data_IF_634110489356
#
_entry.id   IF_634110489356
#
_cell.length_a   1.000
_cell.length_b   1.000
_cell.length_c   1.000
_cell.angle_alpha   90.00
_cell.angle_beta   90.00
_cell.angle_gamma   90.00
#
_symmetry.space_group_name_H-M   'P 1'
#
loop_
_entity.id
_entity.type
_entity.pdbx_description
1 polymer ?
#
# COMPACT_ATOMS: atom_id res chain seq x y z
N UNK A 1 -50.46 -8.87 -52.11
CA UNK A 1 -50.12 -10.09 -50.84
C UNK A 1 -48.58 -9.54 -51.47
N UNK A 2 -48.11 -8.77 -50.22
CA UNK A 2 -46.77 -8.76 -49.58
C UNK A 2 -46.51 -9.28 -48.40
N UNK A 3 -45.48 -9.78 -48.43
CA UNK A 3 -44.69 -10.79 -47.56
C UNK A 3 -43.72 -9.33 -47.01
N UNK A 4 -44.51 -9.03 -45.73
CA UNK A 4 -43.70 -8.92 -44.79
C UNK A 4 -42.92 -10.04 -43.40
N UNK A 5 -42.07 -9.76 -43.53
CA UNK A 5 -41.69 -10.94 -42.37
C UNK A 5 -40.95 -10.40 -41.09
N UNK A 6 -41.65 -10.92 -40.15
CA UNK A 6 -41.70 -11.02 -38.79
C UNK A 6 -41.37 -12.24 -38.04
N UNK A 7 -40.29 -12.59 -37.63
CA UNK A 7 -39.89 -13.38 -36.65
C UNK A 7 -40.06 -13.23 -35.01
N UNK A 8 -40.88 -14.63 -34.58
CA UNK A 8 -40.91 -14.43 -32.91
C UNK A 8 -39.83 -13.91 -32.06
N UNK A 9 -39.60 -13.13 -31.23
CA UNK A 9 -38.62 -12.65 -30.10
C UNK A 9 -38.89 -14.04 -28.87
N UNK A 10 -37.81 -13.92 -28.38
CA UNK A 10 -37.50 -14.34 -26.83
C UNK A 10 -35.98 -15.23 -26.77
N UNK A 11 -34.94 -14.56 -27.23
CA UNK A 11 -33.84 -15.06 -26.47
C UNK A 11 -33.48 -14.33 -25.15
N UNK A 12 -33.62 -15.55 -24.00
CA UNK A 12 -33.46 -14.87 -22.79
C UNK A 12 -31.72 -13.94 -22.76
N UNK A 13 -31.50 -12.71 -22.69
CA UNK A 13 -30.25 -12.09 -22.64
C UNK A 13 -30.03 -12.09 -21.01
N UNK A 14 -29.08 -13.16 -21.07
CA UNK A 14 -28.50 -13.03 -19.59
C UNK A 14 -27.56 -11.55 -19.64
N UNK A 15 -27.72 -10.59 -18.57
CA UNK A 15 -27.30 -9.37 -18.28
C UNK A 15 -25.92 -10.29 -17.95
N UNK A 16 -25.05 -9.76 -18.79
CA UNK A 16 -23.59 -9.45 -18.25
C UNK A 16 -23.53 -8.56 -17.40
N UNK A 17 -23.55 -8.75 -16.37
CA UNK A 17 -22.98 -7.84 -15.06
C UNK A 17 -21.26 -7.25 -15.72
N UNK A 18 -21.60 -6.17 -16.40
CA UNK A 18 -20.06 -5.51 -17.00
C UNK A 18 -19.85 -5.00 -15.69
N UNK A 19 -18.11 -5.86 -15.45
CA UNK A 19 -17.04 -5.97 -14.61
C UNK A 19 -16.61 -4.31 -14.82
N UNK A 20 -16.92 -3.29 -14.22
CA UNK A 20 -16.12 -2.08 -14.06
C UNK A 20 -14.85 -2.33 -12.95
N UNK A 21 -14.14 -3.35 -13.64
CA UNK A 21 -12.47 -3.57 -13.00
C UNK A 21 -11.74 -2.17 -13.59
N UNK A 22 -11.67 -1.43 -13.74
CA UNK A 22 -10.31 -0.18 -13.97
C UNK A 22 -9.21 -0.78 -13.33
N UNK A 23 -8.47 -1.94 -14.60
CA UNK A 23 -7.22 -1.67 -14.85
C UNK A 23 -6.68 -2.21 -13.37
N UNK A 24 -6.74 -2.55 -12.67
CA UNK A 24 -5.64 -3.05 -11.27
C UNK A 24 -6.04 -4.49 -11.17
N UNK A 25 -4.84 -5.15 -11.87
CA UNK A 25 -4.41 -6.02 -12.51
C UNK A 25 -4.71 -7.07 -10.68
N UNK A 26 -4.55 -8.68 -10.65
CA UNK A 26 -4.78 -9.01 -9.73
C UNK A 26 -2.94 -9.49 -8.97
N UNK A 27 -2.01 -9.23 -9.31
CA UNK A 27 -0.98 -8.78 -9.15
C UNK A 27 -0.47 -8.94 -7.43
N UNK A 28 0.08 -9.58 -6.87
CA UNK A 28 0.54 -10.36 -5.54
C UNK A 28 2.03 -10.08 -5.58
N UNK A 29 3.02 -9.86 -4.44
CA UNK A 29 4.59 -9.39 -4.47
C UNK A 29 4.71 -10.68 -3.47
N UNK A 30 5.95 -11.69 -4.08
CA UNK A 30 6.23 -12.75 -2.77
C UNK A 30 7.84 -12.29 -2.36
N UNK A 31 7.69 -12.00 -1.04
CA UNK A 31 9.17 -11.29 -0.09
C UNK A 31 9.92 -12.94 0.27
N UNK A 32 10.57 -12.67 1.59
CA UNK A 32 11.16 -13.80 2.28
C UNK A 32 10.02 -13.84 3.02
N UNK A 33 9.52 -13.29 3.57
CA UNK A 33 8.56 -13.20 5.28
C UNK A 33 7.70 -12.57 4.79
N UNK A 34 7.42 -11.66 3.77
CA UNK A 34 6.04 -10.67 3.63
C UNK A 34 5.83 -11.18 2.42
N UNK A 35 4.27 -11.26 2.24
CA UNK A 35 3.51 -11.42 1.09
C UNK A 35 2.15 -10.40 0.99
N UNK A 36 1.99 -9.53 -0.11
CA UNK A 36 1.58 -8.46 -0.49
C UNK A 36 0.39 -8.75 -0.93
N UNK A 37 -1.18 -9.09 -0.88
CA UNK A 37 -1.82 -8.91 -1.91
C UNK A 37 -2.83 -7.53 -2.21
N UNK A 38 -3.46 -7.40 -3.34
CA UNK A 38 -4.79 -6.12 -3.31
C UNK A 38 -5.46 -6.40 -2.49
N UNK A 39 -5.80 -4.96 -2.25
CA UNK A 39 -7.18 -4.72 -1.04
C UNK A 39 -8.24 -4.73 -1.72
N UNK A 40 -8.72 -5.91 -1.31
CA UNK A 40 -10.23 -6.42 -1.50
C UNK A 40 -11.34 -6.07 -0.74
N UNK A 41 -12.68 -5.97 -1.15
CA UNK A 41 -13.60 -5.90 -0.33
C UNK A 41 -13.74 -6.90 1.01
N UNK A 42 -13.43 -8.29 0.39
CA UNK A 42 -13.03 -9.08 1.33
C UNK A 42 -12.38 -9.05 2.93
N UNK A 43 -11.47 -8.12 2.93
CA UNK A 43 -10.62 -7.66 3.69
C UNK A 43 -11.05 -6.68 4.81
N UNK A 44 -12.30 -5.87 4.61
CA UNK A 44 -12.95 -4.71 5.13
C UNK A 44 -12.79 -4.79 6.23
N UNK A 45 -14.08 -6.34 6.53
CA UNK A 45 -14.50 -6.48 7.96
C UNK A 45 -12.97 -6.94 8.92
N UNK A 46 -11.92 -7.78 8.14
CA UNK A 46 -10.95 -7.64 9.23
C UNK A 46 -10.20 -6.26 9.56
N UNK A 47 -10.11 -5.53 8.77
CA UNK A 47 -9.41 -4.11 8.91
C UNK A 47 -10.17 -3.28 9.58
N UNK A 48 -11.40 -3.22 9.86
CA UNK A 48 -12.26 -2.42 10.76
C UNK A 48 -12.35 -2.67 11.92
N UNK A 49 -12.01 -3.92 12.40
CA UNK A 49 -11.58 -4.58 13.42
C UNK A 49 -10.61 -4.16 14.08
N UNK A 50 -9.12 -3.88 13.47
CA UNK A 50 -7.82 -3.01 13.49
C UNK A 50 -7.89 -1.98 13.88
N UNK A 51 -8.75 -0.97 13.38
CA UNK A 51 -9.14 0.18 13.67
C UNK A 51 -10.25 0.58 14.34
N UNK A 52 -11.05 -0.78 15.47
CA UNK A 52 -11.63 -0.46 16.68
C UNK A 52 -10.17 0.16 17.81
N UNK A 53 -9.23 -0.55 17.42
CA UNK A 53 -8.04 -0.40 18.62
C UNK A 53 -7.22 0.81 18.76
N UNK A 54 -7.63 1.76 20.15
CA UNK A 54 -7.00 3.11 20.11
C UNK A 54 -5.79 3.43 19.73
N UNK A 55 -5.02 2.57 20.32
CA UNK A 55 -3.49 2.80 20.01
C UNK A 55 -3.47 2.37 18.47
N UNK A 56 -4.09 1.86 17.50
CA UNK A 56 -3.50 1.63 16.00
C UNK A 56 -4.19 2.98 15.35
N UNK A 57 -5.31 3.55 15.88
CA UNK A 57 -5.72 5.06 15.54
C UNK A 57 -5.01 6.02 15.86
N UNK A 58 -4.40 6.10 17.10
CA UNK A 58 -3.20 6.61 17.41
C UNK A 58 -2.15 6.53 16.39
N UNK A 59 -1.82 6.13 16.43
CA UNK A 59 -0.70 5.20 15.82
C UNK A 59 -0.29 6.08 14.04
N UNK A 60 -1.77 5.54 13.36
CA UNK A 60 -1.83 5.86 12.10
C UNK A 60 -2.75 7.37 11.92
N UNK A 61 -2.96 8.22 13.03
CA UNK A 61 -4.03 9.25 13.36
C UNK A 61 -5.15 9.35 12.39
N UNK A 62 -5.65 8.26 12.61
CA UNK A 62 -6.99 7.82 11.93
C UNK A 62 -8.07 8.42 12.86
N UNK A 63 -9.32 8.62 12.52
CA UNK A 63 -10.45 8.88 13.06
C UNK A 63 -11.43 7.03 13.01
N UNK A 64 -11.92 6.63 14.20
CA UNK A 64 -12.76 5.75 13.91
C UNK A 64 -13.79 5.57 13.17
N UNK A 65 -13.75 4.79 12.01
CA UNK A 65 -14.94 4.60 11.38
C UNK A 65 -16.31 3.27 11.86
N UNK A 66 -17.28 3.73 11.22
CA UNK A 66 -18.10 2.34 10.97
C UNK A 66 -18.03 1.65 9.44
N UNK A 67 -17.94 0.23 10.03
CA UNK A 67 -18.50 -0.82 9.08
C UNK A 67 -18.53 -0.22 7.76
N UNK A 68 -19.74 0.89 7.13
CA UNK A 68 -20.42 1.01 5.90
C UNK A 68 -19.29 1.85 5.54
N UNK A 69 -18.64 3.08 6.02
CA UNK A 69 -17.92 4.07 5.99
C UNK A 69 -16.56 3.17 5.80
N UNK A 70 -16.05 2.27 6.63
CA UNK A 70 -14.85 1.43 5.69
C UNK A 70 -14.86 1.01 4.26
N UNK A 71 -16.13 0.41 3.77
CA UNK A 71 -16.33 0.29 2.67
C UNK A 71 -16.35 0.77 1.82
N UNK A 72 -16.63 2.29 2.27
CA UNK A 72 -16.78 3.59 1.17
C UNK A 72 -15.39 4.44 0.90
N UNK A 73 -14.55 4.09 1.86
CA UNK A 73 -13.20 4.45 1.81
C UNK A 73 -12.61 3.49 1.24
N UNK A 74 -12.45 2.10 1.28
CA UNK A 74 -11.96 1.15 0.64
C UNK A 74 -12.16 1.04 -1.21
N UNK A 75 -13.99 1.41 -1.18
CA UNK A 75 -13.72 2.00 -2.65
C UNK A 75 -13.18 3.18 -3.29
N UNK A 76 -13.35 4.13 -2.63
CA UNK A 76 -12.37 5.36 -3.08
C UNK A 76 -11.08 5.12 -3.12
N UNK A 77 -10.15 4.44 -2.42
CA UNK A 77 -8.79 4.39 -2.74
C UNK A 77 -8.80 3.29 -3.77
N UNK A 78 -9.59 2.30 -3.90
CA UNK A 78 -9.41 0.98 -5.05
C UNK A 78 -9.65 1.76 -6.35
N UNK A 79 -10.85 2.61 -6.66
CA UNK A 79 -11.10 3.39 -8.03
C UNK A 79 -9.85 4.09 -7.91
N UNK A 80 -8.83 4.65 -7.49
CA UNK A 80 -8.20 6.20 -7.24
C UNK A 80 -6.71 5.19 -8.31
N UNK A 81 -6.43 5.94 -9.54
CA UNK A 81 -5.46 5.02 -10.65
C UNK A 81 -4.02 5.88 -9.73
N UNK A 82 -4.05 6.45 -8.92
CA UNK A 82 -2.40 7.36 -8.44
C UNK A 82 -2.53 6.83 -6.51
N UNK A 83 -3.28 5.92 -6.49
CA UNK A 83 -3.15 5.17 -4.58
C UNK A 83 -3.01 3.63 -5.27
N UNK A 84 -2.02 3.06 -4.75
CA UNK A 84 -2.46 1.52 -4.32
C UNK A 84 -2.35 1.36 -3.04
N UNK A 85 -3.00 0.56 -2.51
CA UNK A 85 -3.09 -0.44 -1.26
C UNK A 85 -2.52 -2.11 -1.20
N UNK A 86 -2.08 -2.39 -0.26
CA UNK A 86 -2.01 -3.61 -0.76
C UNK A 86 -2.27 -4.16 1.00
N UNK A 87 -2.47 -5.54 1.53
CA UNK A 87 -2.52 -6.08 2.20
C UNK A 87 -1.59 -6.58 2.54
N UNK A 88 -0.80 -6.88 3.52
CA UNK A 88 0.67 -7.65 4.35
C UNK A 88 -0.11 -8.97 5.10
N UNK A 89 0.59 -9.76 4.31
CA UNK A 89 0.76 -11.06 4.87
C UNK A 89 1.45 -11.96 5.39
N UNK A 90 1.43 -12.42 6.61
CA UNK A 90 2.96 -13.05 7.15
C UNK A 90 2.79 -14.44 6.86
N UNK A 91 3.94 -14.77 5.87
CA UNK A 91 3.74 -16.37 4.98
C UNK A 91 3.65 -17.47 6.19
N UNK A 92 4.16 -16.98 7.31
CA UNK A 92 3.80 -18.01 8.74
C UNK A 92 2.78 -18.42 9.24
N UNK A 93 2.26 -17.52 8.75
CA UNK A 93 0.23 -17.53 8.91
C UNK A 93 -0.52 -18.07 7.67
N UNK A 94 0.01 -18.25 6.56
CA UNK A 94 -1.02 -18.80 5.56
C UNK A 94 -0.62 -20.11 5.85
N UNK A 95 -2.30 -20.69 5.89
CA UNK A 95 -2.93 -22.12 5.79
C UNK A 95 -2.85 -23.45 4.77
N UNK A 96 -1.56 -24.29 4.64
CA UNK A 96 -1.58 -24.70 3.18
C UNK A 96 -0.58 -23.75 2.35
N UNK A 97 -0.94 -23.44 1.06
CA UNK A 97 -0.37 -23.24 0.01
C UNK A 97 -0.74 -22.10 -0.56
N UNK A 98 -0.28 -21.03 -0.78
CA UNK A 98 -0.45 -19.57 -1.20
C UNK A 98 -1.25 -19.90 -2.28
N UNK A 99 -2.48 -19.03 -2.69
CA UNK A 99 -3.38 -19.35 -3.91
C UNK A 99 -4.00 -18.20 -4.18
N UNK A 100 -3.26 -17.77 -5.15
CA UNK A 100 -3.59 -16.50 -5.59
C UNK A 100 -4.58 -16.32 -6.27
N UNK A 101 -5.45 -14.86 -5.56
CA UNK A 101 -7.13 -14.61 -5.63
C UNK A 101 -7.51 -14.75 -4.60
N UNK A 102 -7.14 -15.71 -3.43
CA UNK A 102 -7.50 -15.54 -2.23
C UNK A 102 -7.02 -14.58 -1.51
N UNK A 103 -8.12 -14.34 -0.86
CA UNK A 103 -7.51 -12.80 0.08
C UNK A 103 -6.91 -13.56 1.38
N UNK A 104 -7.01 -14.68 1.81
CA UNK A 104 -6.01 -14.67 3.11
C UNK A 104 -5.76 -14.31 4.35
N UNK A 105 -7.42 -14.01 4.80
CA UNK A 105 -7.48 -13.56 5.90
C UNK A 105 -7.03 -14.06 7.34
N UNK A 106 -6.54 -15.22 7.30
CA UNK A 106 -5.90 -15.76 8.30
C UNK A 106 -4.87 -15.33 8.72
N UNK A 107 -4.08 -14.64 7.21
CA UNK A 107 -2.56 -14.38 7.55
C UNK A 107 -2.49 -13.10 7.30
N UNK A 108 -3.69 -11.93 7.13
CA UNK A 108 -3.28 -10.58 7.26
C UNK A 108 -2.57 -10.19 8.84
N UNK A 109 -1.60 -9.45 8.76
CA UNK A 109 -1.13 -8.61 9.28
C UNK A 109 -0.98 -7.26 9.51
N UNK A 110 -1.19 -6.61 8.71
CA UNK A 110 -1.10 -5.09 8.22
C UNK A 110 -1.03 -4.84 6.91
N UNK A 111 -1.05 -3.39 6.42
CA UNK A 111 -1.33 -2.85 5.07
C UNK A 111 0.38 -1.76 4.34
N UNK A 112 0.38 -1.86 3.11
CA UNK A 112 1.04 -0.56 3.15
C UNK A 112 0.45 -0.12 1.89
N UNK A 113 0.40 1.36 1.88
CA UNK A 113 -0.21 2.62 0.93
C UNK A 113 1.01 3.17 0.60
N UNK A 114 0.57 3.02 -1.00
CA UNK A 114 1.16 4.21 -1.59
C UNK A 114 0.62 5.15 -2.24
N UNK A 115 0.64 6.60 -2.40
CA UNK A 115 -0.22 7.65 -2.84
C UNK A 115 0.91 8.61 -3.87
N UNK A 116 0.51 8.58 -5.39
CA UNK A 116 1.25 9.46 -6.14
C UNK A 116 0.38 10.46 -6.79
N UNK A 117 -0.39 11.56 -5.92
CA UNK A 117 -1.02 12.32 -6.12
C UNK A 117 -0.35 13.55 -5.46
N UNK A 118 0.72 13.93 -5.31
CA UNK A 118 1.56 14.95 -4.82
C UNK A 118 0.94 15.99 -6.33
N UNK A 119 0.26 16.99 -5.54
CA UNK A 119 0.03 18.33 -7.18
C UNK A 119 0.70 18.77 -7.16
N UNK A 120 2.06 19.40 -6.43
CA UNK A 120 3.17 20.40 -6.33
C UNK A 120 4.29 19.00 -6.83
N UNK A 121 4.53 18.51 -6.34
CA UNK A 121 5.83 17.27 -6.79
C UNK A 121 5.02 15.92 -7.24
N UNK A 122 4.73 15.63 -8.86
CA UNK A 122 4.42 14.59 -9.13
C UNK A 122 5.24 13.47 -9.23
N UNK A 123 6.75 14.02 -9.19
CA UNK A 123 7.83 13.02 -8.61
C UNK A 123 8.06 12.31 -7.31
N UNK A 124 7.16 12.96 -6.65
CA UNK A 124 7.22 12.12 -4.81
C UNK A 124 6.36 11.15 -4.96
N UNK A 125 6.09 10.27 -3.77
CA UNK A 125 5.26 9.24 -3.36
C UNK A 125 5.13 9.44 -2.40
N UNK A 126 3.78 9.25 -1.54
CA UNK A 126 3.35 9.14 0.00
C UNK A 126 3.49 7.67 0.07
N UNK A 127 4.26 7.05 1.46
CA UNK A 127 4.23 6.01 1.55
C UNK A 127 3.90 5.63 3.16
N UNK A 128 2.92 4.43 3.27
CA UNK A 128 2.44 4.38 4.88
C UNK A 128 2.97 2.79 5.23
N UNK A 129 2.72 2.07 6.09
CA UNK A 129 3.11 0.98 6.51
C UNK A 129 2.45 0.58 8.04
N UNK A 130 1.25 -0.13 8.13
CA UNK A 130 1.05 -0.65 9.29
C UNK A 130 0.98 -2.29 10.03
N UNK A 131 1.71 -2.59 10.85
CA UNK A 131 1.28 -4.24 10.86
C UNK A 131 0.70 -4.44 12.34
N UNK A 132 -0.58 -4.08 11.81
CA UNK A 132 -1.66 -4.58 13.26
C UNK A 132 -1.65 -5.50 14.26
N UNK A 133 -0.92 -6.74 13.60
CA UNK A 133 -0.69 -8.03 14.65
C UNK A 133 0.09 -8.27 14.96
N UNK A 134 -0.03 -7.74 16.33
CA UNK A 134 1.03 -7.65 17.34
C UNK A 134 2.13 -8.96 17.87
N UNK A 135 1.59 -10.35 17.21
CA UNK A 135 2.36 -11.37 16.80
C UNK A 135 3.60 -11.59 16.02
N UNK A 136 3.26 -10.86 14.73
CA UNK A 136 4.07 -10.46 13.40
C UNK A 136 5.02 -8.96 13.39
N UNK A 137 4.67 -8.33 14.93
CA UNK A 137 5.91 -7.03 14.67
C UNK A 137 7.08 -7.74 14.91
N UNK A 138 8.14 -6.78 14.91
CA UNK A 138 9.54 -6.82 15.44
C UNK A 138 9.77 -8.45 14.26
N UNK A 139 9.29 -8.95 13.44
CA UNK A 139 9.76 -9.83 12.84
C UNK A 139 10.36 -9.84 11.24
N UNK A 140 10.46 -8.42 10.84
CA UNK A 140 11.01 -7.68 9.80
C UNK A 140 9.91 -7.41 8.71
N UNK A 141 8.53 -7.92 8.75
CA UNK A 141 7.87 -7.91 7.53
C UNK A 141 7.70 -6.61 7.52
N UNK A 142 7.62 -5.54 8.11
CA UNK A 142 7.28 -4.13 7.93
C UNK A 142 8.48 -3.72 7.13
N UNK A 143 9.64 -3.92 7.16
CA UNK A 143 10.63 -3.37 6.91
C UNK A 143 10.53 -3.84 5.03
N UNK A 144 10.55 -5.01 4.51
CA UNK A 144 10.11 -6.07 3.79
C UNK A 144 9.30 -5.87 2.73
N UNK A 145 7.97 -5.17 3.23
CA UNK A 145 6.34 -5.09 2.57
C UNK A 145 7.24 -3.07 2.13
N UNK A 146 7.16 -2.68 3.04
CA UNK A 146 8.10 -1.20 2.05
C UNK A 146 9.19 -1.33 0.96
N UNK A 147 9.89 -1.99 1.31
CA UNK A 147 10.63 -2.13 0.34
C UNK A 147 10.06 -2.78 -0.78
N UNK A 148 9.33 -4.03 -0.86
CA UNK A 148 8.82 -4.17 -1.84
C UNK A 148 7.55 -2.93 -2.50
N UNK A 149 6.72 -2.31 -1.94
CA UNK A 149 6.36 -1.35 -2.30
C UNK A 149 6.96 -0.30 -3.13
N UNK A 150 8.72 0.35 -2.17
CA UNK A 150 9.20 0.74 -3.19
C UNK A 150 9.33 0.78 -4.17
N UNK A 151 10.44 -0.52 -4.32
CA UNK A 151 10.54 -1.47 -5.53
C UNK A 151 9.81 -1.04 -6.80
N UNK A 152 8.48 -1.93 -6.19
CA UNK A 152 7.63 -1.67 -7.48
C UNK A 152 6.99 -0.24 -8.03
N UNK A 153 7.31 0.57 -7.16
CA UNK A 153 7.35 1.89 -7.66
C UNK A 153 8.17 2.74 -8.44
N UNK A 154 9.31 2.39 -8.14
CA UNK A 154 10.73 2.59 -8.88
C UNK A 154 10.30 1.82 -10.46
N UNK A 155 10.28 0.49 -10.63
CA UNK A 155 9.90 -0.02 -11.60
C UNK A 155 8.55 -0.14 -12.57
N UNK A 156 7.34 0.10 -12.06
CA UNK A 156 6.55 0.54 -12.87
C UNK A 156 5.97 2.30 -13.17
N UNK A 157 6.37 3.22 -11.72
CA UNK A 157 5.63 4.28 -11.97
C UNK A 157 7.01 4.95 -12.37
N UNK A 158 8.37 4.57 -12.08
CA UNK A 158 9.55 5.25 -12.55
C UNK A 158 9.47 7.05 -10.92
N UNK A 159 9.00 6.01 -9.69
CA UNK A 159 9.30 6.83 -8.83
C UNK A 159 10.57 6.68 -8.01
N UNK A 160 10.85 8.04 -7.66
CA UNK A 160 12.59 7.86 -6.92
C UNK A 160 12.51 8.83 -5.79
N UNK A 161 11.19 9.00 -5.61
CA UNK A 161 11.54 9.95 -4.05
C UNK A 161 10.50 9.47 -3.48
N UNK A 162 10.22 9.33 -2.46
CA UNK A 162 9.59 8.51 -1.33
C UNK A 162 9.30 9.23 0.05
N UNK A 163 8.08 9.98 -0.02
CA UNK A 163 7.75 10.72 1.65
C UNK A 163 7.13 9.89 2.73
N UNK A 164 7.10 9.65 3.72
CA UNK A 164 7.00 8.90 4.90
C UNK A 164 6.79 10.14 6.53
N UNK A 165 4.94 10.61 6.41
CA UNK A 165 4.85 11.13 7.29
C UNK A 165 4.45 10.40 9.03
N UNK A 166 4.95 10.86 9.72
CA UNK A 166 5.52 10.17 10.96
C UNK A 166 4.94 10.87 12.29
N UNK A 167 4.00 10.70 13.07
CA UNK A 167 3.80 11.48 14.13
C UNK A 167 5.36 10.92 15.35
N UNK A 168 5.81 12.23 15.71
CA UNK A 168 6.49 12.10 16.80
C UNK A 168 6.55 11.20 17.83
N UNK A 169 5.50 10.60 18.53
CA UNK A 169 5.06 9.71 19.38
C UNK A 169 5.24 8.26 18.66
N UNK A 170 5.36 8.07 17.62
CA UNK A 170 5.33 6.60 16.79
C UNK A 170 6.83 6.36 17.07
N UNK A 171 7.03 6.06 17.58
CA UNK A 171 8.53 5.65 18.00
C UNK A 171 8.79 3.79 17.31
N UNK A 172 8.01 3.39 16.98
CA UNK A 172 8.25 1.90 15.87
C UNK A 172 8.44 2.47 15.16
N UNK A 173 7.22 3.62 14.22
CA UNK A 173 7.81 3.23 12.58
C UNK A 173 9.01 4.28 12.89
N UNK A 174 8.66 5.24 13.49
CA UNK A 174 10.67 6.10 13.58
C UNK A 174 11.64 4.79 13.54
N UNK A 175 11.69 4.24 14.32
CA UNK A 175 13.00 3.40 14.39
C UNK A 175 13.21 2.68 12.79
N UNK A 176 11.98 1.90 12.40
CA UNK A 176 11.93 1.11 11.17
C UNK A 176 12.46 2.52 9.89
N UNK A 177 11.62 3.38 9.69
CA UNK A 177 11.92 4.55 8.31
C UNK A 177 13.42 4.61 8.99
N UNK A 178 14.25 4.92 10.10
CA UNK A 178 15.64 4.96 10.28
C UNK A 178 16.57 4.32 9.86
N UNK A 179 15.83 2.99 10.40
CA UNK A 179 16.68 1.64 9.50
C UNK A 179 17.12 1.68 8.50
N UNK A 180 15.77 1.88 7.62
CA UNK A 180 15.73 1.77 6.13
C UNK A 180 16.78 2.70 5.50
N UNK A 181 16.57 4.17 6.45
CA UNK A 181 17.36 5.06 5.15
C UNK A 181 19.03 4.50 5.15
N UNK A 182 19.08 4.01 6.66
CA UNK A 182 20.62 3.72 7.35
C UNK A 182 21.26 2.68 5.82
N UNK A 183 20.22 1.74 5.89
CA UNK A 183 20.06 0.21 4.99
C UNK A 183 20.80 0.98 3.38
N UNK A 184 19.34 1.51 3.09
CA UNK A 184 19.85 2.14 1.32
C UNK A 184 21.05 2.64 1.43
N UNK A 185 21.39 3.80 1.94
CA UNK A 185 22.45 4.34 2.03
C UNK A 185 23.87 3.74 2.09
N UNK A 186 23.74 2.63 3.14
CA UNK A 186 24.75 1.88 3.16
C UNK A 186 25.31 0.58 1.78
N UNK A 187 23.78 0.54 1.35
CA UNK A 187 23.83 -0.19 0.24
C UNK A 187 23.86 0.79 -1.65
N UNK A 188 23.98 1.98 -1.52
CA UNK A 188 24.25 2.98 -2.37
C UNK A 188 25.76 2.99 -2.22
N UNK A 189 25.99 3.39 -1.25
CA UNK A 189 27.95 3.11 -1.15
C UNK A 189 28.26 2.01 -2.00
N UNK A 190 27.96 1.06 -1.95
CA UNK A 190 28.49 -0.66 -2.93
C UNK A 190 27.91 -0.92 -4.24
N UNK A 191 26.81 -0.12 -4.44
CA UNK A 191 26.60 -0.43 -6.08
C UNK A 191 26.87 0.85 -7.10
N UNK A 192 27.64 0.84 -7.97
CA UNK A 192 27.54 2.35 -9.00
C UNK A 192 26.78 1.95 -10.01
N UNK A 193 25.84 3.32 -10.10
CA UNK A 193 24.98 3.04 -10.84
C UNK A 193 23.61 2.78 -11.21
N UNK A 194 22.57 3.29 -11.25
CA UNK A 194 20.97 3.42 -11.25
C UNK A 194 20.21 3.26 -10.16
N UNK A 195 19.53 4.08 -9.82
CA UNK A 195 18.20 4.72 -8.88
C UNK A 195 18.85 5.17 -7.36
N UNK A 196 18.72 6.73 -6.99
CA UNK A 196 18.92 7.05 -6.27
C UNK A 196 17.83 7.59 -5.58
N UNK A 197 17.31 6.72 -4.34
CA UNK A 197 16.35 6.59 -3.81
C UNK A 197 16.17 7.49 -2.86
N UNK A 198 15.68 8.78 -2.93
CA UNK A 198 15.78 9.65 -1.80
C UNK A 198 14.32 9.36 -1.03
N UNK A 199 14.39 9.64 0.76
CA UNK A 199 13.29 9.39 1.09
C UNK A 199 13.44 10.83 2.20
N UNK A 200 11.98 11.66 1.99
CA UNK A 200 11.81 13.06 2.88
C UNK A 200 10.90 12.31 4.53
N UNK A 201 11.09 13.00 5.21
CA UNK A 201 11.12 12.77 6.36
C UNK A 201 10.12 14.05 6.72
N UNK A 202 8.83 14.89 6.74
CA UNK A 202 7.97 15.73 7.01
C UNK A 202 7.63 15.31 8.57
N UNK A 203 7.75 16.13 9.38
CA UNK A 203 7.57 16.15 10.93
C UNK A 203 6.67 17.19 11.14
N UNK A 204 5.11 16.85 11.63
CA UNK A 204 4.18 17.79 12.26
C UNK A 204 4.70 17.94 13.46
N UNK A 205 5.27 18.94 14.26
CA UNK A 205 4.67 19.46 15.88
C UNK A 205 5.77 20.90 15.65
N UNK A 206 5.39 21.59 16.65
CA UNK A 206 5.36 23.25 16.55
C UNK A 206 7.00 23.54 16.85
N UNK A 207 7.72 23.55 15.62
CA UNK A 207 8.96 24.71 15.27
C UNK A 207 9.35 23.89 14.00
N UNK A 208 9.34 24.42 13.38
CA UNK A 208 10.14 24.66 12.00
C UNK A 208 11.56 25.00 12.15
N UNK A 209 12.62 24.15 12.49
CA UNK A 209 13.87 24.43 12.30
C UNK A 209 14.43 22.88 12.27
N UNK A 210 14.52 22.12 11.45
CA UNK A 210 15.52 21.22 10.64
C UNK A 210 15.03 20.41 9.99
N UNK A 211 14.51 20.62 8.60
CA UNK A 211 15.40 19.53 7.37
C UNK A 211 16.56 19.22 7.41
N UNK A 212 16.64 17.79 7.55
CA UNK A 212 17.97 17.47 6.86
C UNK A 212 17.96 17.30 5.94
N UNK A 213 18.73 18.47 5.33
CA UNK A 213 19.08 18.61 3.81
C UNK A 213 19.72 17.45 3.23
N UNK A 214 19.27 17.00 2.25
CA UNK A 214 19.94 16.08 1.21
C UNK A 214 21.35 16.40 1.10
N UNK A 215 22.10 15.54 1.18
CA UNK A 215 23.56 15.45 0.77
C UNK A 215 23.63 15.69 -0.74
N UNK A 216 24.34 16.54 -0.99
CA UNK A 216 23.87 16.48 -2.74
C UNK A 216 25.77 15.97 -2.97
N UNK A 217 25.87 14.93 -3.70
CA UNK A 217 26.94 14.91 -4.14
C UNK A 217 27.23 15.18 -5.76
N UNK A 218 27.22 16.14 -5.83
CA UNK A 218 27.27 16.75 -7.83
C UNK A 218 29.01 16.83 -7.82
N UNK A 219 29.38 15.77 -8.71
CA UNK A 219 30.46 15.64 -8.97
C UNK A 219 30.19 15.53 -10.44
N UNK A 220 31.13 16.72 -11.34
CA UNK A 220 31.72 16.62 -12.61
C UNK A 220 32.80 15.54 -13.05
#
# INVERSE_FOLDING_TARGET
MEASEAAPAAADTVMEAEDVSGGKGEWYVLGERALMVPYTREHVPRYHDWMQDPALLEATASEPLSLSQEFEVHRSWTLDPLKHTFIVLDKELIEGEFVPGNPHIEAMVGDVNIYMNDSDDVQIAEIEIMIAEHKSRGKGIGQEAILLMMAIAVEKYGIHTFRAKISESNMASLKLFRKLVSTLFCRLLVWSLVCLIRIIFLWFGYRASRMLHTVWCSRR
#
